data_IF_325682181763
#
_entry.id   IF_325682181763
#
_cell.length_a   1.000
_cell.length_b   1.000
_cell.length_c   1.000
_cell.angle_alpha   90.00
_cell.angle_beta   90.00
_cell.angle_gamma   90.00
#
_symmetry.space_group_name_H-M   'P 1'
#
loop_
_entity.id
_entity.type
_entity.pdbx_description
1 polymer ?
#
# COMPACT_ATOMS: atom_id res chain seq x y z
N UNK A 1 -53.92 23.47 -14.91
CA UNK A 1 -53.16 22.24 -14.86
C UNK A 1 -51.86 22.04 -14.40
N UNK A 2 -51.77 22.36 -12.64
CA UNK A 2 -50.90 22.49 -11.97
C UNK A 2 -51.05 21.57 -10.70
N UNK A 3 -51.99 20.76 -10.35
CA UNK A 3 -52.37 20.04 -9.64
C UNK A 3 -51.23 18.56 -9.61
N UNK A 4 -50.79 18.05 -10.48
CA UNK A 4 -49.80 17.12 -10.36
C UNK A 4 -48.39 17.39 -10.34
N UNK A 5 -47.70 18.65 -10.22
CA UNK A 5 -46.26 19.10 -9.90
C UNK A 5 -45.75 18.76 -8.52
N UNK A 6 -46.89 19.35 -7.51
CA UNK A 6 -46.44 19.55 -6.12
C UNK A 6 -46.23 17.91 -5.84
N UNK A 7 -46.53 16.70 -6.05
CA UNK A 7 -46.89 15.71 -5.54
C UNK A 7 -45.43 15.02 -6.21
N UNK A 8 -44.79 15.37 -7.37
CA UNK A 8 -43.39 15.15 -7.79
C UNK A 8 -41.92 15.79 -6.70
N UNK A 9 -42.49 16.66 -6.13
CA UNK A 9 -41.51 17.53 -5.72
C UNK A 9 -41.10 16.82 -4.14
N UNK A 10 -42.19 16.15 -3.60
CA UNK A 10 -42.24 15.86 -1.98
C UNK A 10 -41.62 14.42 -2.52
N UNK A 11 -41.32 13.53 -2.79
CA UNK A 11 -41.10 12.18 -3.15
C UNK A 11 -39.69 12.11 -3.37
N UNK A 12 -39.01 13.22 -3.40
CA UNK A 12 -37.81 13.75 -4.33
C UNK A 12 -36.49 14.09 -3.01
N UNK A 13 -37.69 14.77 -1.88
CA UNK A 13 -36.85 15.49 -0.96
C UNK A 13 -37.10 14.23 0.10
N UNK A 14 -37.49 12.62 0.14
CA UNK A 14 -37.46 11.51 0.95
C UNK A 14 -36.53 10.66 0.79
N UNK A 15 -35.50 10.77 -0.10
CA UNK A 15 -34.70 9.88 -0.45
C UNK A 15 -33.44 10.47 0.28
N UNK A 16 -33.03 10.03 1.40
CA UNK A 16 -31.70 9.52 1.95
C UNK A 16 -31.38 8.16 1.90
N UNK A 17 -31.59 7.92 0.18
CA UNK A 17 -30.89 6.46 -0.01
C UNK A 17 -29.38 7.15 -0.17
N UNK A 18 -28.40 7.03 1.22
CA UNK A 18 -27.55 7.21 1.29
C UNK A 18 -26.67 5.93 0.00
N UNK A 19 -26.35 6.25 -0.76
CA UNK A 19 -25.03 5.66 -1.68
C UNK A 19 -23.79 6.14 -0.79
N UNK A 20 -23.92 5.39 0.30
CA UNK A 20 -22.52 5.03 1.00
C UNK A 20 -21.92 4.19 0.19
N UNK A 21 -21.22 5.14 -1.33
CA UNK A 21 -19.98 4.59 -1.78
C UNK A 21 -18.90 3.37 -0.75
N UNK A 22 -18.49 2.21 -0.74
CA UNK A 22 -18.35 1.78 -0.15
C UNK A 22 -16.54 2.14 -0.29
N UNK A 23 -16.10 3.17 0.63
CA UNK A 23 -14.61 3.91 0.17
C UNK A 23 -14.07 2.52 0.62
N UNK A 24 -13.56 1.76 -0.12
CA UNK A 24 -12.42 0.52 0.11
C UNK A 24 -10.98 1.53 -0.19
N UNK A 25 -10.69 1.63 1.30
CA UNK A 25 -10.03 1.69 1.84
C UNK A 25 -8.39 1.26 2.00
N UNK A 26 -8.36 0.37 0.87
CA UNK A 26 -7.43 -0.88 0.70
C UNK A 26 -7.64 -2.41 1.43
N UNK A 27 -8.18 -2.36 2.87
CA UNK A 27 -8.12 -3.05 3.86
C UNK A 27 -10.01 -3.05 4.66
N UNK A 28 -10.34 -2.28 4.87
CA UNK A 28 -11.39 -1.68 5.63
C UNK A 28 -12.68 -1.61 4.74
N UNK A 29 -14.01 -2.15 5.06
CA UNK A 29 -15.14 -2.26 4.31
C UNK A 29 -16.23 -1.26 5.87
N UNK A 30 -17.01 -0.72 5.55
CA UNK A 30 -17.86 0.24 6.30
C UNK A 30 -19.43 -0.36 6.08
N UNK A 31 -20.05 -1.02 6.93
CA UNK A 31 -20.92 -1.64 6.62
C UNK A 31 -21.79 -1.05 7.49
N UNK A 32 -21.98 -0.28 8.51
CA UNK A 32 -22.69 0.64 8.98
C UNK A 32 -21.88 1.48 9.83
N UNK A 33 -22.72 2.86 10.47
CA UNK A 33 -22.50 4.08 10.61
C UNK A 33 -21.51 3.07 12.42
N UNK A 34 -20.34 3.01 12.67
CA UNK A 34 -19.97 2.60 13.77
C UNK A 34 -19.11 1.20 13.70
N UNK A 35 -19.59 0.40 12.54
CA UNK A 35 -19.22 -0.93 12.51
C UNK A 35 -18.45 -0.87 11.20
N UNK A 36 -16.99 -0.95 11.26
CA UNK A 36 -16.01 -1.35 9.90
C UNK A 36 -15.52 -2.71 10.82
N UNK A 37 -15.29 -3.73 9.27
CA UNK A 37 -14.82 -4.98 8.72
C UNK A 37 -13.38 -5.20 8.36
N UNK A 38 -12.52 -5.26 8.62
CA UNK A 38 -10.99 -5.03 8.17
C UNK A 38 -11.01 -6.74 7.65
N UNK A 39 -9.73 -6.66 6.70
CA UNK A 39 -9.21 -7.99 6.26
C UNK A 39 -8.62 -8.26 6.84
N UNK A 40 -8.99 -9.74 7.15
CA UNK A 40 -9.01 -10.84 8.20
C UNK A 40 -9.20 -10.69 9.68
N UNK A 41 -10.62 -9.81 9.86
CA UNK A 41 -11.60 -10.10 10.78
C UNK A 41 -11.83 -11.57 10.69
N UNK A 42 -12.36 -11.86 12.20
CA UNK A 42 -13.24 -13.46 12.55
C UNK A 42 -13.86 -13.24 12.71
N UNK A 43 -15.55 -13.89 12.13
CA UNK A 43 -16.65 -14.15 12.37
C UNK A 43 -16.59 -15.03 13.42
N UNK A 44 -18.21 -15.85 14.14
CA UNK A 44 -18.36 -16.17 15.14
C UNK A 44 -18.38 -17.62 14.91
N UNK A 45 -18.31 -18.26 13.13
CA UNK A 45 -17.57 -19.09 13.02
C UNK A 45 -16.47 -19.70 12.86
N UNK A 46 -15.38 -18.70 12.66
CA UNK A 46 -14.32 -18.93 12.21
C UNK A 46 -13.66 -18.20 11.27
N UNK A 47 -15.15 -18.33 10.26
CA UNK A 47 -14.31 -17.54 8.73
C UNK A 47 -13.39 -16.38 8.99
N UNK A 48 -13.02 -15.46 7.37
CA UNK A 48 -12.20 -14.79 7.58
C UNK A 48 -12.49 -14.10 6.82
N UNK A 49 -13.15 -12.50 6.53
CA UNK A 49 -12.94 -11.72 5.82
C UNK A 49 -12.01 -11.26 4.84
N UNK A 50 -11.73 -11.45 3.31
CA UNK A 50 -10.99 -11.38 2.45
C UNK A 50 -11.19 -9.91 2.17
N UNK A 51 -11.81 -8.92 2.95
CA UNK A 51 -12.35 -7.67 1.50
C UNK A 51 -13.91 -8.04 1.07
N UNK A 52 -14.31 -8.77 0.63
CA UNK A 52 -15.43 -8.78 0.08
C UNK A 52 -16.44 -10.15 0.53
N UNK A 53 -16.18 -11.21 0.87
CA UNK A 53 -16.73 -12.11 1.50
C UNK A 53 -16.05 -12.99 2.67
N UNK A 54 -17.10 -13.75 3.16
CA UNK A 54 -16.27 -14.52 4.60
C UNK A 54 -15.68 -15.88 3.97
N UNK A 55 -14.68 -16.08 4.31
CA UNK A 55 -13.80 -17.51 3.93
C UNK A 55 -13.29 -18.51 4.90
N UNK A 56 -13.34 -19.60 4.27
CA UNK A 56 -13.05 -20.44 5.60
C UNK A 56 -11.92 -20.40 6.04
N UNK A 57 -11.07 -20.81 6.94
CA UNK A 57 -10.01 -20.91 7.71
C UNK A 57 -8.61 -21.63 6.90
N UNK A 58 -9.06 -22.20 5.88
CA UNK A 58 -8.23 -23.37 5.37
C UNK A 58 -7.69 -22.14 3.70
N UNK A 59 -8.80 -21.98 2.80
CA UNK A 59 -8.99 -21.32 2.04
C UNK A 59 -8.07 -19.52 2.37
N UNK A 60 -8.40 -18.94 3.37
CA UNK A 60 -7.52 -17.79 4.38
C UNK A 60 -6.24 -17.76 3.84
N UNK A 61 -5.73 -19.19 5.31
CA UNK A 61 -4.33 -19.31 5.04
C UNK A 61 -3.63 -19.75 3.73
N UNK A 62 -4.26 -20.25 2.81
CA UNK A 62 -3.56 -20.83 1.78
C UNK A 62 -3.51 -19.44 0.86
N UNK A 63 -4.37 -18.20 1.01
CA UNK A 63 -4.07 -17.19 -0.09
C UNK A 63 -2.99 -16.19 0.90
N UNK A 64 -3.54 -15.96 2.11
CA UNK A 64 -3.16 -14.56 3.14
C UNK A 64 -1.68 -15.32 4.44
N UNK A 65 -1.29 -14.24 4.45
CA UNK A 65 -0.32 -14.49 5.30
C UNK A 65 0.04 -13.35 6.69
N UNK A 66 -0.35 -13.94 7.64
CA UNK A 66 0.10 -12.19 8.58
C UNK A 66 1.43 -12.08 8.79
N UNK A 67 1.54 -11.28 8.66
CA UNK A 67 3.20 -10.54 8.28
C UNK A 67 3.34 -9.18 8.35
N UNK A 68 4.06 -8.55 9.79
CA UNK A 68 4.02 -7.16 9.53
C UNK A 68 3.28 -6.18 10.91
N UNK A 69 2.14 -7.21 11.30
CA UNK A 69 1.35 -6.74 12.53
C UNK A 69 0.24 -6.53 10.82
N UNK A 70 0.06 -6.89 9.83
CA UNK A 70 -1.06 -7.24 9.08
C UNK A 70 -1.47 -8.19 7.96
N UNK A 71 -2.17 -8.69 7.69
CA UNK A 71 -3.02 -9.72 6.76
C UNK A 71 -2.72 -9.50 5.25
N UNK A 72 -1.23 -10.02 4.56
CA UNK A 72 -0.95 -9.55 3.07
C UNK A 72 -1.30 -10.88 2.38
N UNK A 73 -1.56 -10.86 1.11
CA UNK A 73 -1.93 -12.23 -0.04
C UNK A 73 -0.62 -12.48 -0.35
N UNK A 74 -0.41 -13.37 -0.24
CA UNK A 74 0.94 -14.55 -0.46
C UNK A 74 1.58 -13.34 -2.07
N UNK A 75 1.10 -13.41 -3.03
CA UNK A 75 1.53 -12.61 -4.32
C UNK A 75 1.96 -10.80 -3.77
N UNK A 76 1.10 -10.70 -3.52
CA UNK A 76 1.48 -9.04 -2.24
C UNK A 76 2.88 -8.89 -1.84
N UNK A 77 2.98 -10.29 -0.80
CA UNK A 77 4.30 -10.26 -0.14
C UNK A 77 5.29 -11.03 -1.14
N UNK A 78 4.95 -11.57 -1.78
CA UNK A 78 6.45 -12.07 -3.09
C UNK A 78 7.10 -10.73 -3.48
N UNK A 79 5.83 -10.17 -4.02
CA UNK A 79 6.26 -8.76 -5.05
C UNK A 79 7.04 -7.88 -4.03
N UNK A 80 6.29 -7.15 -2.52
CA UNK A 80 7.21 -6.63 -1.63
C UNK A 80 8.55 -6.96 -1.52
N UNK A 81 8.42 -8.23 -1.23
CA UNK A 81 9.90 -8.99 -1.03
C UNK A 81 10.75 -8.85 -2.02
N UNK A 82 10.68 -8.61 -3.40
CA UNK A 82 11.21 -8.57 -4.58
C UNK A 82 11.66 -7.44 -4.85
N UNK A 83 10.80 -6.02 -4.63
CA UNK A 83 11.13 -5.07 -4.32
C UNK A 83 11.69 -4.36 -3.24
N UNK A 84 12.28 -4.80 -2.44
CA UNK A 84 12.61 -4.99 -1.08
C UNK A 84 14.17 -5.00 -1.08
N UNK A 85 14.47 -6.45 -2.13
CA UNK A 85 15.44 -7.20 -2.66
C UNK A 85 16.18 -6.09 -3.61
N UNK A 86 15.79 -5.43 -4.73
CA UNK A 86 15.89 -4.64 -5.52
C UNK A 86 16.21 -3.12 -4.73
N UNK A 87 15.55 -2.50 -4.14
CA UNK A 87 16.24 -1.29 -3.27
C UNK A 87 17.21 -1.93 -2.89
N UNK A 88 17.56 -2.69 -2.13
CA UNK A 88 18.60 -3.00 -1.42
C UNK A 88 19.89 -3.55 -2.27
N UNK A 89 19.54 -3.55 -3.56
CA UNK A 89 20.67 -4.19 -4.48
C UNK A 89 21.60 -2.46 -4.98
N UNK A 90 20.13 -1.66 -5.01
CA UNK A 90 20.26 -0.17 -5.67
C UNK A 90 21.08 0.35 -4.62
N UNK A 91 20.80 0.64 -3.31
CA UNK A 91 21.46 1.00 -2.41
C UNK A 91 23.12 0.78 -2.11
N UNK A 92 23.36 -0.57 -2.04
CA UNK A 92 24.37 -1.12 -2.46
C UNK A 92 25.65 -0.51 -4.06
N UNK A 93 24.57 -0.37 -4.66
CA UNK A 93 25.08 -0.18 -6.13
C UNK A 93 25.47 1.21 -5.46
N UNK A 94 24.87 1.94 -5.20
CA UNK A 94 24.81 4.14 -5.14
C UNK A 94 25.88 3.55 -4.07
N UNK A 95 26.24 2.85 -2.97
CA UNK A 95 27.45 3.01 -2.15
C UNK A 95 28.77 3.00 -2.83
N UNK A 96 28.58 1.64 -3.93
CA UNK A 96 29.77 1.60 -4.21
C UNK A 96 30.25 2.12 -4.99
N UNK A 97 29.21 3.11 -5.74
CA UNK A 97 29.81 4.29 -7.01
C UNK A 97 30.31 5.68 -6.12
N UNK A 98 29.70 5.79 -5.11
CA UNK A 98 30.61 6.82 -4.01
C UNK A 98 31.73 6.20 -3.59
N UNK A 99 31.89 4.84 -2.84
CA UNK A 99 32.93 4.61 -2.42
C UNK A 99 34.20 4.62 -3.52
N UNK A 100 34.08 4.75 -5.12
CA UNK A 100 34.73 4.14 -5.80
C UNK A 100 35.29 5.66 -6.55
N UNK A 101 33.79 6.56 -6.61
CA UNK A 101 34.16 8.14 -7.14
C UNK A 101 35.03 9.03 -5.57
N UNK A 102 35.18 8.48 -4.32
CA UNK A 102 35.38 9.13 -3.02
C UNK A 102 37.43 9.15 -3.49
N UNK A 103 37.21 7.37 -3.81
CA UNK A 103 38.69 7.15 -3.70
C UNK A 103 39.57 7.53 -5.35
N UNK A 104 38.56 8.08 -6.10
CA UNK A 104 39.29 8.64 -7.35
C UNK A 104 39.68 10.04 -6.55
N UNK A 105 38.42 10.64 -5.55
CA UNK A 105 39.21 12.16 -5.74
C UNK A 105 40.09 12.29 -4.54
N UNK A 106 40.48 11.33 -4.05
CA UNK A 106 41.77 11.49 -3.05
C UNK A 106 43.37 11.04 -3.34
N UNK A 107 42.51 9.98 -4.74
CA UNK A 107 44.01 9.88 -5.44
C UNK A 107 44.48 10.91 -6.66
N UNK A 108 43.47 11.98 -7.03
CA UNK A 108 43.54 12.75 -7.76
C UNK A 108 44.53 13.91 -7.10
N UNK A 109 43.77 14.25 -5.73
CA UNK A 109 44.02 15.14 -4.95
C UNK A 109 45.85 14.97 -4.34
N UNK A 110 45.92 13.51 -4.44
CA UNK A 110 47.28 13.32 -3.63
C UNK A 110 48.62 13.39 -5.16
N UNK A 111 47.84 13.35 -6.10
CA UNK A 111 48.20 13.68 -7.01
C UNK A 111 48.79 15.30 -7.54
N UNK A 112 47.82 16.09 -7.30
CA UNK A 112 47.85 17.54 -7.29
C UNK A 112 48.38 17.71 -6.38
N UNK A 113 48.62 17.32 -4.82
CA UNK A 113 49.76 18.12 -3.90
C UNK A 113 51.39 17.24 -4.26
N UNK A 114 51.40 16.38 -5.02
CA UNK A 114 52.82 15.48 -5.47
C UNK A 114 53.42 16.50 -6.71
N UNK A 115 52.48 16.96 -7.39
CA UNK A 115 52.86 18.39 -8.58
C UNK A 115 52.30 19.54 -8.70
N UNK A 116 52.07 20.76 -7.56
CA UNK A 116 51.49 21.39 -7.99
C UNK A 116 51.86 22.47 -9.40
N UNK A 117 52.73 22.04 -10.35
CA UNK A 117 53.44 22.97 -10.85
C UNK A 117 52.80 22.98 -11.99
N UNK A 118 51.64 22.05 -12.80
CA UNK A 118 51.48 21.73 -13.90
C UNK A 118 50.38 22.63 -14.76
N UNK A 119 49.68 23.03 -13.71
CA UNK A 119 48.81 24.20 -13.91
C UNK A 119 48.93 25.67 -13.86
N UNK A 120 49.95 26.00 -14.31
CA UNK A 120 49.90 27.46 -14.40
C UNK A 120 50.10 28.10 -16.02
#
# INVERSE_FOLDING_TARGET
MIRGILLAAVVAMLMPLAMHTAQASDTSVRLAPGVTLHLGDRDRRGYYWDGHHWREPRWFNDRYAYKERRWWRHEAWRRHQQWERERRWHARDRQRRWEHEHRHWHAERREHHRYPERYR
#
